data_IF_543831618219
#
_entry.id   IF_543831618219
#
_cell.length_a   1.000
_cell.length_b   1.000
_cell.length_c   1.000
_cell.angle_alpha   90.00
_cell.angle_beta   90.00
_cell.angle_gamma   90.00
#
_symmetry.space_group_name_H-M   'P 1'
#
loop_
_entity.id
_entity.type
_entity.pdbx_description
1 polymer ?
#
# COMPACT_ATOMS: atom_id res chain seq x y z
N UNK A 1 -2.37 -2.91 7.43
CA UNK A 1 -1.17 -2.57 7.46
C UNK A 1 -0.15 -3.60 7.52
N UNK A 2 0.97 -3.45 7.13
CA UNK A 2 2.12 -4.92 7.32
C UNK A 2 3.13 -3.95 8.09
N UNK A 3 4.23 -5.26 8.29
CA UNK A 3 5.19 -5.21 9.37
C UNK A 3 6.78 -5.10 8.26
N UNK A 4 7.46 -4.63 8.99
CA UNK A 4 8.87 -4.25 8.32
C UNK A 4 9.77 -5.27 7.63
N UNK A 5 9.35 -6.98 7.62
CA UNK A 5 9.91 -8.12 7.58
C UNK A 5 8.94 -8.44 6.50
N UNK A 6 7.66 -7.93 6.28
CA UNK A 6 6.76 -8.23 5.20
C UNK A 6 7.22 -7.14 3.75
N UNK A 7 8.19 -5.80 4.07
CA UNK A 7 8.12 -5.14 3.12
C UNK A 7 9.91 -5.84 2.39
N UNK A 8 10.63 -5.73 3.37
CA UNK A 8 12.42 -7.53 3.38
C UNK A 8 11.88 -8.01 2.05
N UNK A 9 10.36 -8.95 2.72
CA UNK A 9 10.45 -10.13 1.52
C UNK A 9 9.96 -10.04 0.27
N UNK A 10 8.78 -8.96 0.13
CA UNK A 10 8.72 -8.69 -0.99
C UNK A 10 9.87 -7.80 -2.23
N UNK A 11 10.59 -7.67 -1.71
CA UNK A 11 12.06 -7.08 -2.13
C UNK A 11 12.53 -8.56 -2.58
N UNK A 12 13.02 -9.68 -1.49
CA UNK A 12 13.45 -10.90 -1.71
C UNK A 12 12.85 -11.51 -2.34
N UNK A 13 11.70 -11.99 -2.70
CA UNK A 13 10.92 -12.62 -3.83
C UNK A 13 10.68 -11.95 -4.96
N UNK A 14 10.99 -10.73 -5.07
CA UNK A 14 11.47 -9.83 -6.84
C UNK A 14 10.16 -9.57 -7.29
N UNK A 15 9.48 -9.14 -6.43
CA UNK A 15 7.85 -8.76 -6.50
C UNK A 15 7.67 -7.63 -7.32
N UNK A 16 7.52 -7.82 -8.28
CA UNK A 16 7.36 -6.64 -9.66
C UNK A 16 6.14 -5.59 -9.12
N UNK A 17 5.14 -6.03 -8.58
CA UNK A 17 4.27 -5.09 -8.40
C UNK A 17 3.71 -5.78 -6.83
N UNK A 18 3.18 -4.77 -6.45
CA UNK A 18 2.35 -4.54 -5.27
C UNK A 18 0.74 -4.04 -4.97
N UNK A 19 0.17 -4.65 -4.79
CA UNK A 19 -1.40 -3.76 -4.97
C UNK A 19 -1.91 -3.75 -3.50
N UNK A 20 -1.84 -2.76 -2.68
CA UNK A 20 -1.93 -2.66 -1.51
C UNK A 20 -3.93 -1.93 -1.29
N UNK A 21 -4.42 -2.64 -0.74
CA UNK A 21 -5.70 -2.36 -0.20
C UNK A 21 -5.77 -2.12 1.41
N UNK A 22 -5.76 -0.79 1.52
CA UNK A 22 -6.57 -0.57 2.96
C UNK A 22 -7.87 0.54 3.27
N UNK A 23 -8.55 0.40 4.12
CA UNK A 23 -9.23 1.09 5.21
C UNK A 23 -8.82 2.25 6.15
N UNK A 24 -7.18 2.15 5.98
CA UNK A 24 -6.44 3.72 7.32
C UNK A 24 -5.44 4.25 6.39
N UNK A 25 -6.03 5.24 6.46
CA UNK A 25 -4.82 6.33 5.52
C UNK A 25 -3.49 6.48 6.28
N UNK A 26 -3.67 6.63 7.32
CA UNK A 26 -2.28 6.70 8.28
C UNK A 26 -1.80 5.34 7.79
N UNK A 27 -2.03 4.61 8.23
CA UNK A 27 -1.38 3.31 8.07
C UNK A 27 -0.46 2.45 6.69
N UNK A 28 -1.40 3.22 5.69
CA UNK A 28 -1.39 3.19 4.43
C UNK A 28 0.22 3.95 4.01
N UNK A 29 0.15 5.84 4.41
CA UNK A 29 0.97 6.62 3.98
C UNK A 29 2.58 6.15 4.83
N UNK A 30 2.78 5.58 6.29
CA UNK A 30 3.81 5.33 6.66
C UNK A 30 4.32 3.83 5.95
N UNK A 31 3.23 3.08 5.58
CA UNK A 31 3.77 1.65 4.72
C UNK A 31 4.04 1.82 3.40
N UNK A 32 3.75 2.62 2.93
CA UNK A 32 3.87 3.29 1.65
C UNK A 32 5.24 3.80 1.48
N UNK A 33 5.62 4.67 2.80
CA UNK A 33 6.94 5.00 3.03
C UNK A 33 8.02 3.82 2.57
N UNK A 34 7.92 2.54 3.60
CA UNK A 34 8.74 1.37 3.55
C UNK A 34 8.67 1.01 2.21
N UNK A 35 7.81 0.74 1.67
CA UNK A 35 7.60 0.60 -0.15
C UNK A 35 8.64 1.22 -0.77
N UNK A 36 8.93 2.17 -1.19
CA UNK A 36 9.59 3.66 -1.20
C UNK A 36 10.92 3.67 -1.31
N UNK A 37 11.29 3.43 -0.12
CA UNK A 37 12.60 2.90 0.29
C UNK A 37 13.33 1.75 0.40
N UNK A 38 12.42 1.02 -0.24
CA UNK A 38 12.59 -0.47 -0.84
C UNK A 38 13.11 -0.06 -2.32
N UNK A 39 12.52 0.60 -3.00
CA UNK A 39 13.42 0.84 -4.68
C UNK A 39 11.54 0.68 -5.66
N UNK A 40 10.27 0.55 -4.85
CA UNK A 40 9.44 0.92 -5.84
C UNK A 40 9.10 2.22 -5.80
N UNK A 41 7.90 2.13 -6.60
CA UNK A 41 7.41 3.66 -7.46
C UNK A 41 5.69 3.38 -7.06
N UNK A 42 4.90 4.52 -6.34
CA UNK A 42 3.87 4.56 -6.19
C UNK A 42 3.19 4.90 -7.88
N UNK A 43 2.31 4.47 -8.44
CA UNK A 43 2.01 4.12 -9.81
C UNK A 43 0.81 4.58 -9.66
N UNK A 44 -0.09 4.16 -8.90
CA UNK A 44 -1.54 4.31 -9.00
C UNK A 44 -2.13 4.43 -7.28
N UNK A 45 -3.16 5.74 -7.44
CA UNK A 45 -3.83 5.14 -5.74
C UNK A 45 -5.05 5.90 -6.27
N UNK A 46 -6.13 5.53 -5.43
CA UNK A 46 -7.91 5.16 -5.98
C UNK A 46 -8.24 4.84 -4.30
N UNK A 47 -9.38 6.01 -4.50
CA UNK A 47 -10.30 5.95 -2.95
C UNK A 47 -11.68 5.19 -3.23
N UNK A 48 -12.16 4.56 -2.64
CA UNK A 48 -13.47 3.44 -3.25
C UNK A 48 -14.17 3.90 -1.79
N UNK A 49 -15.94 4.48 -1.71
CA UNK A 49 -16.67 4.58 -1.04
C UNK A 49 -17.15 3.14 -0.74
N UNK A 50 -16.97 2.08 0.16
CA UNK A 50 -17.69 1.02 0.35
C UNK A 50 -18.29 0.97 1.31
N UNK A 51 -18.28 2.05 1.80
CA UNK A 51 -19.49 1.93 3.20
C UNK A 51 -20.23 3.37 3.51
N UNK A 52 -21.11 3.62 2.10
CA UNK A 52 -22.21 4.80 2.20
C UNK A 52 -22.69 5.52 3.72
N UNK A 53 -21.83 6.91 4.37
CA UNK A 53 -22.69 7.01 5.16
C UNK A 53 -21.75 7.26 6.41
N UNK A 54 -20.59 6.38 6.36
CA UNK A 54 -19.60 6.44 7.39
C UNK A 54 -18.53 7.23 7.18
N UNK A 55 -17.50 6.99 8.31
CA UNK A 55 -16.24 7.70 7.94
C UNK A 55 -15.44 6.82 7.14
N UNK A 56 -15.54 5.47 6.65
CA UNK A 56 -14.76 4.58 6.35
C UNK A 56 -14.51 4.62 4.87
N UNK A 57 -13.45 4.69 4.31
CA UNK A 57 -12.96 4.96 3.10
C UNK A 57 -12.13 3.62 2.63
N UNK A 58 -12.13 3.02 1.76
CA UNK A 58 -11.18 1.77 1.23
C UNK A 58 -9.95 2.56 0.26
N UNK A 59 -8.25 2.41 0.24
CA UNK A 59 -7.70 2.83 -0.41
C UNK A 59 -7.22 1.89 -1.13
N UNK A 60 -7.14 1.58 -2.50
CA UNK A 60 -6.26 1.19 -3.54
C UNK A 60 -5.08 1.58 -4.27
N UNK A 61 -3.58 1.27 -3.57
CA UNK A 61 -2.43 1.59 -3.77
C UNK A 61 -1.94 0.81 -5.08
N UNK A 62 -0.85 1.22 -5.72
CA UNK A 62 -0.21 -0.02 -6.88
C UNK A 62 1.46 0.67 -6.90
N UNK A 63 2.24 -0.10 -6.24
CA UNK A 63 3.76 -0.21 -6.23
C UNK A 63 4.04 -1.12 -7.99
N UNK A 64 4.97 -0.30 -8.40
CA UNK A 64 5.80 -1.10 -9.44
C UNK A 64 7.36 -1.05 -8.68
N UNK A 65 8.15 -2.15 -8.99
CA UNK A 65 9.49 -2.47 -8.66
C UNK A 65 10.21 -2.69 -9.79
#
# INVERSE_FOLDING_TARGET
>A
GFSKEAADAFVRHGARRIVYVSCDAPTLARDARRLLDHGYSLTSIRAFDLFPNTPHVETLAVFDG
#
